data_IF_478437055483
#
_entry.id   IF_478437055483
#
_cell.length_a   1.000
_cell.length_b   1.000
_cell.length_c   1.000
_cell.angle_alpha   90.00
_cell.angle_beta   90.00
_cell.angle_gamma   90.00
#
_symmetry.space_group_name_H-M   'P 1'
#
loop_
_entity.id
_entity.type
_entity.pdbx_description
1 polymer ?
#
# COMPACT_ATOMS: atom_id res chain seq x y z
N UNK A 1 -21.69 21.00 -9.28
CA UNK A 1 -21.57 19.53 -10.22
C UNK A 1 -21.41 18.14 -9.64
N UNK A 2 -22.06 18.44 -8.01
CA UNK A 2 -22.06 17.04 -7.57
C UNK A 2 -23.08 16.30 -7.65
N UNK A 3 -23.57 15.82 -8.82
CA UNK A 3 -24.81 15.32 -8.65
C UNK A 3 -24.34 13.85 -8.95
N UNK A 4 -23.44 13.27 -9.50
CA UNK A 4 -22.94 11.99 -9.89
C UNK A 4 -21.86 11.31 -8.85
N UNK A 5 -21.91 10.55 -7.90
CA UNK A 5 -21.03 10.17 -6.80
C UNK A 5 -20.44 8.83 -7.58
N UNK A 6 -21.18 7.80 -8.38
CA UNK A 6 -20.38 6.98 -8.96
C UNK A 6 -20.45 7.53 -10.83
N UNK A 7 -19.63 8.20 -11.08
CA UNK A 7 -19.75 8.70 -12.90
C UNK A 7 -18.80 8.07 -13.43
N UNK A 8 -18.48 6.72 -13.41
CA UNK A 8 -18.56 5.53 -14.07
C UNK A 8 -19.92 4.71 -14.45
N UNK A 9 -20.47 5.03 -13.55
CA UNK A 9 -21.86 4.16 -14.01
C UNK A 9 -22.45 4.40 -15.32
N UNK A 10 -21.63 5.67 -15.96
CA UNK A 10 -22.61 5.48 -17.70
C UNK A 10 -21.35 4.97 -18.44
N UNK A 11 -20.41 4.28 -18.15
CA UNK A 11 -19.27 3.89 -18.91
C UNK A 11 -19.90 2.88 -19.69
N UNK A 12 -19.31 2.29 -20.92
CA UNK A 12 -19.48 0.79 -21.50
C UNK A 12 -19.14 -0.32 -20.43
N UNK A 13 -20.10 -1.53 -20.51
CA UNK A 13 -20.91 -2.00 -19.84
C UNK A 13 -19.22 -3.24 -19.08
N UNK A 14 -17.93 -3.54 -20.00
CA UNK A 14 -16.88 -4.03 -19.61
C UNK A 14 -16.38 -2.99 -18.96
N UNK A 15 -15.99 -1.62 -19.18
CA UNK A 15 -14.93 -0.70 -18.40
C UNK A 15 -15.37 -0.51 -17.15
N UNK A 16 -17.22 -0.24 -17.44
CA UNK A 16 -17.43 -0.02 -15.93
C UNK A 16 -17.53 -1.12 -14.65
N UNK A 17 -17.74 -2.39 -15.06
CA UNK A 17 -17.83 -3.61 -14.37
C UNK A 17 -16.18 -3.67 -13.51
N UNK A 18 -15.29 -3.75 -14.65
CA UNK A 18 -13.92 -3.39 -13.84
C UNK A 18 -13.58 -1.99 -12.82
N UNK A 19 -13.91 -1.40 -13.30
CA UNK A 19 -13.81 -0.26 -12.68
C UNK A 19 -14.22 -0.19 -11.11
N UNK A 20 -15.81 -0.55 -11.49
CA UNK A 20 -15.79 -1.21 -10.00
C UNK A 20 -15.38 -2.03 -9.44
N UNK A 21 -15.15 -3.07 -10.03
CA UNK A 21 -14.03 -3.96 -9.60
C UNK A 21 -12.93 -3.49 -8.49
N UNK A 22 -12.23 -2.76 -9.08
CA UNK A 22 -11.03 -1.94 -8.81
C UNK A 22 -11.31 -1.12 -7.77
N UNK A 23 -12.83 -0.50 -7.56
CA UNK A 23 -12.76 0.83 -6.95
C UNK A 23 -13.36 -0.48 -5.93
N UNK A 24 -13.66 -1.88 -5.66
CA UNK A 24 -14.04 -2.27 -4.75
C UNK A 24 -13.27 -3.20 -3.86
N UNK A 25 -11.73 -3.52 -4.69
CA UNK A 25 -10.32 -4.28 -3.82
C UNK A 25 -9.69 -2.92 -3.45
N UNK A 26 -9.47 -1.56 -4.34
CA UNK A 26 -9.30 -0.39 -3.27
C UNK A 26 -9.81 -0.01 -1.85
N UNK A 27 -10.89 0.06 -1.33
CA UNK A 27 -11.93 0.50 -0.76
C UNK A 27 -11.47 -0.97 0.68
N UNK A 28 -11.57 -2.28 0.09
CA UNK A 28 -11.35 -3.11 0.82
C UNK A 28 -9.71 -3.73 1.27
N UNK A 29 -9.03 -3.19 0.52
CA UNK A 29 -7.56 -3.30 1.28
C UNK A 29 -7.46 -1.47 2.11
N UNK A 30 -8.37 -0.75 1.67
CA UNK A 30 -8.07 0.59 2.81
C UNK A 30 -8.83 0.27 3.96
N UNK A 31 -9.85 -0.03 4.32
CA UNK A 31 -11.01 -1.04 5.03
C UNK A 31 -10.02 -1.74 6.12
N UNK A 32 -9.01 -3.17 5.48
CA UNK A 32 -8.44 -3.72 6.04
C UNK A 32 -7.04 -3.27 6.74
N UNK A 33 -6.45 -2.20 5.50
CA UNK A 33 -5.26 -1.44 6.73
C UNK A 33 -5.62 -1.13 7.82
N UNK A 34 -6.80 -0.28 7.85
CA UNK A 34 -7.72 1.30 9.02
C UNK A 34 -7.99 -0.03 10.00
N UNK A 35 -8.28 -1.21 9.69
CA UNK A 35 -8.61 -2.23 10.79
C UNK A 35 -7.37 -2.69 11.40
N UNK A 36 -6.91 -3.15 10.82
CA UNK A 36 -5.36 -3.59 11.25
C UNK A 36 -4.58 -2.42 12.16
N UNK A 37 -4.52 -1.20 11.58
CA UNK A 37 -3.99 -0.62 12.30
C UNK A 37 -5.25 -0.40 13.60
N UNK A 38 -5.89 0.07 13.13
CA UNK A 38 -6.98 0.52 14.38
C UNK A 38 -7.28 -0.28 15.75
N UNK A 39 -6.71 -1.76 15.37
CA UNK A 39 -6.52 -2.97 16.44
C UNK A 39 -5.41 -3.73 16.56
N UNK A 40 -4.42 -2.54 16.36
CA UNK A 40 -3.32 -2.62 16.43
C UNK A 40 -2.56 -4.62 16.43
N UNK A 41 -3.38 -5.23 15.05
CA UNK A 41 -2.84 -6.53 14.67
C UNK A 41 -1.56 -6.77 14.38
N UNK A 42 -0.70 -7.02 14.71
CA UNK A 42 0.45 -7.56 13.91
C UNK A 42 1.04 -9.25 13.92
N UNK A 43 0.56 -10.37 13.02
CA UNK A 43 0.74 -11.45 12.98
C UNK A 43 1.96 -11.67 12.94
N UNK A 44 3.28 -10.80 12.56
CA UNK A 44 4.46 -11.27 12.38
C UNK A 44 4.90 -11.49 14.41
N UNK A 45 4.18 -10.73 15.13
CA UNK A 45 4.45 -10.42 16.68
C UNK A 45 3.55 -11.84 17.29
N UNK A 46 4.78 -12.08 18.12
CA UNK A 46 3.47 -12.96 19.04
C UNK A 46 4.33 -13.20 20.48
N UNK A 47 3.16 -13.32 21.32
CA UNK A 47 3.58 -13.68 22.63
C UNK A 47 3.42 -15.10 23.19
N UNK A 48 5.07 -15.98 24.34
CA UNK A 48 4.54 -16.83 25.08
C UNK A 48 4.33 -16.17 26.31
N UNK A 49 3.21 -17.14 27.09
CA UNK A 49 2.63 -16.73 28.50
C UNK A 49 3.37 -18.53 29.20
N UNK A 50 3.64 -17.79 29.87
CA UNK A 50 4.64 -18.90 30.51
C UNK A 50 4.28 -19.14 31.96
N UNK A 51 2.78 -19.42 32.72
CA UNK A 51 2.45 -19.33 33.63
C UNK A 51 3.30 -20.44 34.74
N UNK A 52 3.91 -19.78 35.65
CA UNK A 52 4.48 -20.75 36.72
C UNK A 52 3.63 -20.49 37.88
N UNK A 53 3.08 -21.80 38.55
CA UNK A 53 2.51 -21.12 40.47
C UNK A 53 3.08 -22.25 41.24
N UNK A 54 3.41 -21.40 42.10
CA UNK A 54 3.59 -21.33 43.63
C UNK A 54 3.08 -21.21 44.66
N UNK A 55 3.14 -22.42 45.76
CA UNK A 55 2.14 -22.51 46.46
C UNK A 55 3.18 -21.44 47.97
N UNK A 56 2.76 -20.86 48.24
CA UNK A 56 3.39 -19.43 49.37
C UNK A 56 2.22 -19.70 50.51
N UNK A 57 2.89 -20.18 51.96
CA UNK A 57 2.21 -20.30 52.76
C UNK A 57 2.03 -18.70 53.79
N UNK A 58 1.12 -17.68 53.51
CA UNK A 58 1.23 -16.31 53.85
C UNK A 58 0.09 -17.03 55.01
N UNK A 59 0.66 -16.44 56.59
CA UNK A 59 0.06 -16.54 57.72
C UNK A 59 -1.41 -14.90 57.00
N UNK A 60 -2.59 -15.51 57.23
CA UNK A 60 -3.30 -14.54 57.26
C UNK A 60 -3.43 -14.13 58.99
N UNK A 61 -3.41 -12.94 59.18
CA UNK A 61 -3.04 -12.48 60.53
C UNK A 61 -4.62 -12.33 60.64
N UNK A 62 -5.57 -12.66 61.22
CA UNK A 62 -7.39 -11.96 61.60
C UNK A 62 -6.80 -11.60 63.12
N UNK A 63 -7.22 -10.28 62.63
CA UNK A 63 -7.17 -9.00 63.53
C UNK A 63 -8.53 -9.18 64.55
N UNK A 64 -8.51 -10.20 65.21
CA UNK A 64 -9.84 -9.59 66.35
C UNK A 64 -9.36 -8.80 67.72
N UNK A 65 -10.48 -7.88 67.51
CA UNK A 65 -10.04 -6.53 69.07
C UNK A 65 -10.25 -6.92 70.14
N UNK A 66 -11.30 -8.08 70.57
CA UNK A 66 -11.27 -8.51 71.81
C UNK A 66 -10.23 -9.73 71.90
N UNK A 67 -9.78 -10.44 71.33
CA UNK A 67 -8.93 -11.46 71.87
C UNK A 67 -7.73 -12.02 71.00
N UNK A 68 -6.92 -12.11 71.31
CA UNK A 68 -5.38 -12.29 70.77
C UNK A 68 -5.63 -12.86 69.11
N UNK A 69 -4.49 -11.84 68.45
CA UNK A 69 -4.49 -12.13 67.05
C UNK A 69 -3.92 -13.84 66.82
N UNK A 70 -5.09 -14.40 65.77
CA UNK A 70 -4.75 -15.60 65.52
C UNK A 70 -4.26 -16.06 64.29
N UNK A 71 -3.07 -16.48 63.95
CA UNK A 71 -2.27 -16.35 62.82
C UNK A 71 -2.69 -18.01 62.16
N UNK A 72 -3.26 -17.84 61.17
CA UNK A 72 -4.61 -19.17 60.31
C UNK A 72 -3.31 -19.06 59.06
N UNK A 73 -2.65 -20.31 58.42
CA UNK A 73 -1.64 -20.49 57.92
C UNK A 73 -2.80 -21.25 56.52
N UNK A 74 -3.06 -20.42 55.85
CA UNK A 74 -3.55 -20.55 54.44
C UNK A 74 -2.66 -20.98 52.54
N UNK A 75 -2.76 -21.91 52.42
CA UNK A 75 -2.24 -22.19 50.79
C UNK A 75 -2.55 -21.00 49.90
N UNK A 76 -1.73 -20.34 49.62
CA UNK A 76 -2.02 -19.48 48.07
C UNK A 76 -1.22 -20.20 47.50
N UNK A 77 -1.87 -19.97 46.10
CA UNK A 77 -1.36 -20.55 44.99
C UNK A 77 -1.13 -19.34 44.07
N UNK A 78 0.23 -18.70 43.96
CA UNK A 78 0.70 -17.50 43.51
C UNK A 78 0.62 -17.88 41.97
N UNK A 79 -0.08 -17.70 41.04
CA UNK A 79 0.10 -17.65 39.32
C UNK A 79 0.89 -16.49 39.43
N UNK A 80 2.57 -17.02 38.81
CA UNK A 80 3.33 -15.71 37.94
C UNK A 80 2.82 -16.09 36.38
N UNK A 81 2.92 -15.21 36.04
CA UNK A 81 2.91 -15.06 34.22
C UNK A 81 3.84 -14.14 33.67
N UNK A 82 5.24 -15.04 33.29
CA UNK A 82 6.01 -14.34 32.21
C UNK A 82 5.48 -14.50 30.74
N UNK A 83 5.58 -13.30 30.42
CA UNK A 83 5.18 -12.50 28.82
C UNK A 83 6.72 -12.84 27.90
N UNK A 84 6.56 -13.79 27.33
CA UNK A 84 8.27 -13.90 26.05
C UNK A 84 7.65 -13.60 24.69
N UNK A 85 8.74 -13.02 24.18
CA UNK A 85 8.55 -12.08 22.82
C UNK A 85 9.09 -13.77 21.94
N UNK A 86 8.18 -14.02 21.07
CA UNK A 86 8.29 -15.37 20.53
C UNK A 86 9.70 -14.25 18.87
N UNK A 87 10.20 -15.13 18.24
CA UNK A 87 10.84 -15.02 17.53
C UNK A 87 10.06 -14.54 16.22
N UNK A 88 10.69 -13.64 15.21
CA UNK A 88 9.78 -13.13 14.60
C UNK A 88 9.34 -13.95 13.69
N UNK A 89 7.96 -14.55 13.21
CA UNK A 89 7.43 -15.34 12.47
C UNK A 89 6.98 -14.81 10.82
N UNK A 90 7.74 -14.87 9.95
CA UNK A 90 6.88 -13.87 8.93
C UNK A 90 6.57 -15.47 7.81
N UNK A 91 4.98 -15.44 7.59
CA UNK A 91 4.26 -16.44 6.71
C UNK A 91 4.73 -16.37 5.37
N UNK A 92 5.36 -17.60 4.47
CA UNK A 92 5.78 -17.30 3.18
C UNK A 92 4.44 -17.17 2.23
N UNK A 93 3.47 -17.57 2.94
CA UNK A 93 1.93 -17.18 2.46
C UNK A 93 1.91 -15.25 1.73
N UNK A 94 2.15 -14.39 2.60
CA UNK A 94 2.13 -13.33 2.82
C UNK A 94 3.11 -12.58 1.51
N UNK A 95 4.26 -12.94 1.20
CA UNK A 95 5.17 -12.92 0.08
C UNK A 95 4.69 -13.16 -0.82
N UNK A 96 3.73 -14.38 -1.21
CA UNK A 96 3.44 -14.47 -2.48
C UNK A 96 2.19 -13.96 -2.64
N UNK A 97 1.39 -13.58 -1.50
CA UNK A 97 0.98 -12.20 -1.72
C UNK A 97 1.20 -11.24 -2.45
N UNK A 98 1.92 -10.60 -1.89
CA UNK A 98 2.52 -9.41 -2.17
C UNK A 98 3.35 -9.68 -4.00
N UNK A 99 4.04 -11.03 -4.03
CA UNK A 99 4.45 -11.23 -5.60
C UNK A 99 3.30 -11.50 -6.39
N UNK A 100 1.78 -11.11 -6.13
CA UNK A 100 1.05 -12.01 -6.78
C UNK A 100 0.24 -10.33 -7.12
N UNK A 101 0.20 -9.75 -5.99
CA UNK A 101 -0.01 -8.31 -6.40
C UNK A 101 0.58 -7.49 -6.99
N UNK A 102 1.80 -7.33 -6.71
CA UNK A 102 2.76 -6.92 -7.90
C UNK A 102 2.94 -7.32 -9.08
N UNK A 103 2.70 -8.66 -9.55
CA UNK A 103 2.45 -9.03 -11.07
C UNK A 103 1.01 -8.40 -11.56
N UNK A 104 -0.16 -8.77 -10.70
CA UNK A 104 -1.01 -7.87 -11.26
C UNK A 104 -1.03 -6.15 -11.53
N UNK A 105 -0.43 -5.44 -10.49
CA UNK A 105 -0.24 -4.09 -11.07
C UNK A 105 0.99 -4.05 -12.17
N UNK A 106 1.44 -4.57 -12.41
CA UNK A 106 2.80 -4.60 -12.85
C UNK A 106 1.94 -4.98 -14.50
N UNK A 107 1.26 -6.06 -14.78
CA UNK A 107 0.20 -6.50 -15.79
C UNK A 107 -0.87 -5.08 -16.42
N UNK A 108 -1.27 -4.76 -15.65
CA UNK A 108 -2.39 -3.43 -15.47
C UNK A 108 -1.39 -2.24 -15.80
N UNK A 109 -0.53 -1.96 -15.34
CA UNK A 109 0.50 -0.95 -15.75
C UNK A 109 1.12 -0.90 -17.13
N UNK A 110 1.66 -2.09 -17.72
CA UNK A 110 2.30 -1.93 -18.54
C UNK A 110 0.78 -2.05 -20.00
N UNK A 111 -0.51 -2.57 -19.75
CA UNK A 111 -1.91 -2.47 -20.36
C UNK A 111 -1.64 -1.14 -20.32
N UNK A 112 -1.77 -0.34 -19.31
CA UNK A 112 -2.14 1.03 -19.59
C UNK A 112 -0.92 1.93 -20.28
N UNK A 113 0.55 1.79 -20.02
CA UNK A 113 1.07 2.43 -20.90
C UNK A 113 1.54 1.75 -22.12
N UNK A 114 1.05 1.37 -22.33
CA UNK A 114 1.27 1.12 -23.94
C UNK A 114 0.25 1.14 -24.61
N UNK A 115 -0.79 2.11 -24.33
CA UNK A 115 -1.99 2.72 -24.59
C UNK A 115 -1.76 4.34 -24.43
N UNK A 116 -1.04 4.69 -23.77
CA UNK A 116 -0.33 6.11 -23.83
C UNK A 116 0.17 6.67 -24.73
N UNK A 117 -0.29 8.07 -25.51
CA UNK A 117 0.82 8.79 -26.22
C UNK A 117 2.17 8.57 -26.35
N UNK A 118 3.15 8.31 -27.64
CA UNK A 118 4.77 8.36 -27.63
C UNK A 118 5.28 9.03 -26.83
N UNK A 119 4.83 10.33 -26.49
CA UNK A 119 5.88 10.45 -25.17
C UNK A 119 5.93 9.86 -23.76
N UNK A 120 4.32 9.55 -23.60
CA UNK A 120 4.18 9.00 -21.92
C UNK A 120 4.66 7.24 -22.12
N UNK A 121 4.12 6.94 -23.04
CA UNK A 121 4.61 5.73 -23.46
C UNK A 121 6.66 5.25 -23.16
N UNK A 122 7.11 6.52 -24.01
CA UNK A 122 8.46 6.34 -23.88
C UNK A 122 8.59 6.79 -22.55
N UNK A 123 8.17 7.65 -21.50
CA UNK A 123 8.71 8.27 -20.28
C UNK A 123 8.22 6.96 -19.49
N UNK A 124 7.22 6.37 -19.38
CA UNK A 124 6.62 5.16 -18.63
C UNK A 124 7.33 3.78 -19.17
N UNK A 125 7.70 3.47 -19.84
CA UNK A 125 8.54 2.36 -20.35
C UNK A 125 9.74 2.45 -20.02
N UNK A 126 10.66 3.57 -19.54
CA UNK A 126 11.75 4.00 -19.41
C UNK A 126 11.47 3.96 -17.40
N UNK A 127 10.65 4.52 -17.16
CA UNK A 127 10.31 3.70 -15.56
C UNK A 127 10.35 2.66 -15.18
N UNK A 128 9.83 1.70 -15.92
CA UNK A 128 9.19 0.37 -16.15
C UNK A 128 10.92 -0.55 -16.07
N UNK A 129 11.57 -0.06 -17.19
CA UNK A 129 12.77 -0.10 -17.15
C UNK A 129 13.80 0.02 -16.05
N UNK A 130 14.09 0.76 -15.52
CA UNK A 130 14.24 1.54 -14.56
C UNK A 130 13.99 0.66 -12.77
N UNK A 131 12.60 0.34 -13.05
CA UNK A 131 12.04 -0.66 -11.92
C UNK A 131 12.24 -1.91 -12.03
N UNK A 132 12.37 -2.73 -13.45
CA UNK A 132 13.05 -4.05 -13.08
C UNK A 132 14.96 -4.31 -12.84
N UNK A 133 15.51 -2.95 -13.11
CA UNK A 133 16.49 -3.35 -12.72
C UNK A 133 16.59 -3.37 -10.91
N UNK A 134 15.67 -2.82 -10.35
CA UNK A 134 15.55 -2.55 -8.48
C UNK A 134 15.26 -4.31 -8.43
N UNK A 135 14.36 -4.79 -9.31
CA UNK A 135 14.22 -6.36 -8.41
C UNK A 135 15.57 -7.58 -8.49
N UNK A 136 16.43 -7.08 -9.00
CA UNK A 136 17.80 -7.65 -8.84
C UNK A 136 17.50 -9.16 -9.41
N UNK A 137 17.15 -9.08 -10.73
CA UNK A 137 16.77 -10.69 -11.48
C UNK A 137 17.74 -11.30 -11.93
N UNK A 138 19.30 -10.86 -11.97
CA UNK A 138 20.15 -10.60 -11.84
C UNK A 138 20.78 -12.12 -10.84
N UNK A 139 20.12 -12.14 -9.79
CA UNK A 139 20.64 -12.82 -8.81
C UNK A 139 19.87 -14.28 -8.85
N UNK A 140 18.83 -14.11 -9.84
CA UNK A 140 18.52 -15.85 -9.89
C UNK A 140 19.64 -16.08 -10.71
N UNK A 141 20.11 -16.03 -11.25
CA UNK A 141 21.61 -16.99 -11.70
C UNK A 141 21.00 -17.85 -13.12
N UNK A 142 19.53 -17.24 -13.59
CA UNK A 142 19.09 -18.05 -14.73
C UNK A 142 20.30 -18.28 -15.81
N UNK A 143 20.50 -19.62 -16.93
CA UNK A 143 21.48 -19.98 -17.27
C UNK A 143 21.64 -19.31 -18.75
N UNK A 144 20.65 -17.99 -19.02
CA UNK A 144 20.42 -17.67 -20.83
C UNK A 144 21.31 -16.27 -20.97
N UNK A 145 22.28 -15.75 -19.64
CA UNK A 145 23.01 -14.75 -20.32
C UNK A 145 24.02 -14.34 -18.60
N UNK A 146 25.48 -15.06 -18.90
CA UNK A 146 26.26 -14.83 -17.81
C UNK A 146 26.13 -14.02 -16.54
N UNK A 147 24.79 -14.30 -15.76
CA UNK A 147 25.03 -13.63 -14.28
C UNK A 147 23.36 -12.32 -14.51
N UNK A 148 23.29 -12.32 -15.82
CA UNK A 148 22.65 -11.23 -16.11
C UNK A 148 20.64 -11.81 -16.63
N UNK A 149 20.76 -13.05 -16.85
CA UNK A 149 19.56 -13.88 -17.55
C UNK A 149 18.10 -13.19 -17.49
N UNK A 150 18.04 -13.56 -16.11
CA UNK A 150 16.62 -13.34 -15.27
C UNK A 150 17.00 -11.77 -15.65
N UNK A 151 17.38 -10.69 -15.92
CA UNK A 151 16.84 -9.19 -16.46
C UNK A 151 16.60 -9.72 -18.02
N UNK A 152 17.18 -10.04 -18.58
CA UNK A 152 17.46 -10.13 -20.01
C UNK A 152 16.42 -10.71 -20.52
N UNK A 153 16.02 -12.15 -19.85
CA UNK A 153 14.58 -12.58 -20.04
C UNK A 153 13.23 -11.60 -19.71
N UNK A 154 13.30 -11.37 -18.80
CA UNK A 154 12.07 -10.04 -18.53
C UNK A 154 12.08 -8.63 -19.70
N UNK A 155 13.05 -8.45 -20.09
CA UNK A 155 13.05 -7.39 -21.24
C UNK A 155 12.59 -7.97 -22.50
N UNK A 156 12.96 -8.85 -22.63
CA UNK A 156 12.94 -9.74 -24.27
C UNK A 156 11.16 -10.16 -24.28
N UNK A 157 10.68 -10.36 -22.73
CA UNK A 157 9.21 -10.64 -22.71
C UNK A 157 8.77 -9.46 -22.91
N UNK A 158 8.31 -8.10 -21.92
CA UNK A 158 7.86 -7.27 -22.28
C UNK A 158 7.61 -6.30 -23.18
N UNK A 159 9.47 -5.69 -23.50
CA UNK A 159 9.48 -4.38 -24.10
C UNK A 159 8.97 -4.66 -25.87
N UNK A 160 9.38 -5.86 -26.48
CA UNK A 160 8.51 -6.28 -27.70
C UNK A 160 6.75 -6.71 -27.23
N UNK A 161 6.68 -6.89 -26.55
CA UNK A 161 5.08 -7.16 -26.22
C UNK A 161 4.12 -5.88 -26.12
N UNK A 162 4.79 -4.49 -25.43
CA UNK A 162 4.36 -3.27 -25.22
C UNK A 162 4.69 -2.29 -26.37
N UNK A 163 5.87 -2.77 -26.89
CA UNK A 163 6.12 -2.06 -27.97
C UNK A 163 5.18 -2.11 -29.46
N UNK A 164 4.72 -3.62 -30.01
CA UNK A 164 3.75 -4.32 -30.69
C UNK A 164 2.49 -3.76 -30.18
N UNK A 165 1.76 -3.63 -28.83
CA UNK A 165 0.50 -2.71 -28.80
C UNK A 165 0.37 -1.27 -28.88
N UNK A 166 1.97 -0.54 -28.72
CA UNK A 166 2.17 0.61 -28.83
C UNK A 166 2.18 1.28 -29.97
N UNK A 167 2.53 0.22 -30.89
CA UNK A 167 2.85 0.90 -32.70
C UNK A 167 2.61 -0.03 -33.69
N UNK A 168 2.32 -1.13 -33.40
CA UNK A 168 1.84 -2.19 -34.73
C UNK A 168 0.17 -2.05 -34.47
N UNK A 169 -0.26 -2.79 -33.33
CA UNK A 169 -1.64 -2.95 -32.88
C UNK A 169 -2.53 -2.29 -31.46
N UNK A 170 -2.95 -0.68 -32.31
CA UNK A 170 -3.20 0.49 -31.71
C UNK A 170 -4.50 -0.28 -31.13
N UNK A 171 -5.46 -0.90 -31.88
CA UNK A 171 -6.71 -0.62 -32.14
C UNK A 171 -7.15 -2.13 -31.02
N UNK A 172 -5.94 -3.24 -30.30
CA UNK A 172 -5.99 -4.41 -29.17
C UNK A 172 -7.29 -3.46 -28.06
N UNK A 173 -7.95 -3.94 -27.27
CA UNK A 173 -8.76 -3.29 -26.32
C UNK A 173 -7.77 -3.52 -24.89
N UNK A 174 -7.57 -2.81 -23.93
CA UNK A 174 -7.13 -2.46 -22.45
C UNK A 174 -6.97 -4.14 -21.99
N UNK A 175 -8.27 -4.86 -22.07
CA UNK A 175 -8.75 -5.80 -21.53
C UNK A 175 -7.78 -7.37 -22.36
N UNK A 176 -7.49 -7.33 -23.73
CA UNK A 176 -6.81 -8.18 -23.72
C UNK A 176 -5.00 -8.01 -23.58
N UNK A 177 -4.80 -7.15 -24.12
CA UNK A 177 -3.09 -6.12 -23.54
C UNK A 177 -2.93 -6.99 -22.43
N UNK A 178 -3.97 -6.81 -20.82
CA UNK A 178 -4.05 -7.00 -19.42
C UNK A 178 -3.73 -8.19 -19.50
N UNK A 179 -4.56 -9.15 -20.36
CA UNK A 179 -4.29 -10.48 -19.66
C UNK A 179 -3.19 -10.87 -20.73
N UNK A 180 -2.54 -10.73 -22.10
CA UNK A 180 -1.20 -10.69 -22.28
C UNK A 180 -0.31 -10.35 -21.64
N UNK A 181 -0.10 -9.49 -21.27
CA UNK A 181 1.00 -9.56 -19.78
C UNK A 181 0.54 -10.37 -18.62
N UNK A 182 -0.59 -10.24 -18.08
CA UNK A 182 -0.66 -11.61 -17.12
C UNK A 182 -0.49 -12.98 -17.72
N UNK A 183 -0.22 -12.88 -19.01
CA UNK A 183 -0.05 -14.45 -19.11
C UNK A 183 1.19 -14.17 -19.66
N UNK A 184 1.83 -12.81 -20.17
CA UNK A 184 3.42 -13.09 -20.04
C UNK A 184 4.13 -12.77 -18.68
N UNK A 185 3.84 -12.78 -17.21
CA UNK A 185 3.92 -12.52 -16.16
C UNK A 185 3.84 -13.68 -15.53
N UNK A 186 2.85 -14.70 -15.82
CA UNK A 186 3.18 -16.40 -14.69
C UNK A 186 4.22 -17.09 -15.99
N UNK A 187 3.96 -16.91 -17.25
CA UNK A 187 5.22 -17.33 -18.15
C UNK A 187 6.72 -17.09 -17.81
N UNK A 188 7.21 -15.96 -17.15
CA UNK A 188 8.02 -15.83 -15.94
C UNK A 188 7.96 -16.18 -14.94
N UNK A 189 7.04 -15.91 -14.24
CA UNK A 189 7.06 -16.69 -12.77
C UNK A 189 7.23 -18.07 -13.22
N UNK A 190 7.06 -19.17 -13.85
CA UNK A 190 7.21 -20.27 -14.10
C UNK A 190 8.54 -20.72 -14.66
N UNK A 191 9.08 -19.94 -15.67
CA UNK A 191 10.45 -20.29 -15.61
C UNK A 191 11.32 -19.61 -14.80
N UNK A 192 11.31 -18.56 -14.07
CA UNK A 192 12.02 -18.54 -12.73
C UNK A 192 12.08 -19.80 -11.56
N UNK A 193 10.83 -20.11 -11.71
CA UNK A 193 10.35 -21.44 -10.83
C UNK A 193 11.11 -22.62 -11.84
N UNK A 194 11.04 -22.84 -12.75
CA UNK A 194 12.60 -23.68 -13.67
C UNK A 194 13.76 -23.99 -13.80
N UNK A 195 14.39 -23.05 -13.33
CA UNK A 195 15.71 -22.44 -13.74
C UNK A 195 16.24 -21.75 -13.27
N UNK A 196 15.87 -21.36 -12.15
CA UNK A 196 16.45 -20.56 -10.83
C UNK A 196 17.06 -21.15 -10.23
N UNK A 197 18.74 -20.94 -9.43
CA UNK A 197 19.10 -21.76 -8.58
C UNK A 197 18.61 -21.50 -6.93
N UNK A 198 18.23 -20.52 -6.77
CA UNK A 198 17.90 -20.76 -5.14
C UNK A 198 16.73 -21.88 -4.82
N UNK A 199 16.68 -22.24 -3.97
CA UNK A 199 15.17 -23.33 -3.62
C UNK A 199 14.09 -22.78 -3.05
N UNK A 200 13.96 -21.69 -2.81
CA UNK A 200 12.54 -20.90 -3.24
C UNK A 200 12.82 -19.14 -3.93
N UNK A 201 12.61 -19.75 -5.81
CA UNK A 201 13.28 -18.38 -6.08
C UNK A 201 12.33 -17.34 -5.96
N UNK A 202 11.13 -17.76 -6.14
CA UNK A 202 9.72 -16.78 -6.20
C UNK A 202 9.32 -16.57 -4.77
N UNK A 203 9.75 -17.11 -3.70
CA UNK A 203 10.03 -16.09 -2.16
C UNK A 203 10.88 -14.79 -2.51
N UNK A 204 12.00 -15.31 -2.89
CA UNK A 204 13.57 -14.44 -2.74
C UNK A 204 12.95 -13.25 -3.56
N UNK A 205 12.57 -13.51 -4.72
CA UNK A 205 11.60 -12.18 -5.83
C UNK A 205 11.08 -11.37 -4.81
N UNK A 206 10.23 -11.57 -4.09
CA UNK A 206 8.71 -11.42 -3.14
C UNK A 206 10.04 -10.34 -2.05
N UNK A 207 10.78 -10.73 -1.54
CA UNK A 207 11.83 -9.65 -0.94
C UNK A 207 12.36 -8.72 -1.37
N UNK A 208 13.02 -8.91 -2.16
CA UNK A 208 13.86 -8.34 -2.97
C UNK A 208 12.66 -7.06 -4.17
N UNK A 209 11.81 -7.38 -4.57
CA UNK A 209 10.41 -6.50 -4.66
C UNK A 209 10.37 -5.85 -4.17
N UNK A 210 10.83 -5.14 -2.62
CA UNK A 210 10.17 -4.28 -1.49
C UNK A 210 10.41 -2.86 -2.30
N UNK A 211 11.06 -2.18 -2.92
CA UNK A 211 11.66 -1.40 -3.68
C UNK A 211 10.33 -0.72 -4.39
N UNK A 212 9.92 -1.73 -5.40
CA UNK A 212 8.48 -1.15 -6.12
C UNK A 212 7.33 -1.23 -5.31
N UNK A 213 6.89 -1.54 -4.14
CA UNK A 213 6.03 -1.32 -3.10
C UNK A 213 6.12 0.46 -2.62
N UNK A 214 7.63 1.04 -2.13
CA UNK A 214 7.55 1.67 -2.11
C UNK A 214 7.30 3.04 -2.70
N UNK A 215 8.02 2.88 -3.72
CA UNK A 215 8.04 3.69 -4.95
C UNK A 215 6.41 3.85 -5.13
N UNK A 216 5.57 3.24 -5.48
CA UNK A 216 4.24 3.01 -5.46
C UNK A 216 3.54 3.51 -4.72
N UNK A 217 3.72 3.79 -3.41
CA UNK A 217 3.70 4.55 -2.38
C UNK A 217 3.81 6.03 -2.21
N UNK A 218 5.05 5.84 -2.57
CA UNK A 218 5.72 7.12 -2.67
C UNK A 218 4.97 8.51 -3.43
N UNK A 219 4.68 7.60 -4.71
CA UNK A 219 4.15 7.94 -6.28
C UNK A 219 2.52 8.34 -6.46
N UNK A 220 2.07 7.53 -5.03
CA UNK A 220 0.48 7.65 -4.93
C UNK A 220 0.58 8.67 -4.25
N UNK A 221 1.17 9.05 -3.08
CA UNK A 221 1.23 10.21 -2.02
C UNK A 221 1.41 11.21 -2.42
N UNK A 222 2.40 11.92 -3.35
CA UNK A 222 2.81 12.69 -4.46
C UNK A 222 1.62 13.20 -4.93
N UNK A 223 0.81 12.04 -5.86
CA UNK A 223 -0.87 12.34 -6.48
C UNK A 223 -1.53 12.65 -6.04
N UNK A 224 -1.71 12.34 -4.41
CA UNK A 224 -3.21 12.75 -3.28
C UNK A 224 -2.87 13.65 -2.14
N UNK A 225 -1.45 13.80 -2.17
CA UNK A 225 -0.91 14.85 -0.79
C UNK A 225 -1.54 16.49 -0.47
N UNK A 226 -2.33 16.62 -2.16
CA UNK A 226 -2.76 18.02 -2.43
C UNK A 226 -4.00 17.94 -2.34
N UNK A 227 -5.20 16.41 -2.04
CA UNK A 227 -6.30 16.73 -2.45
C UNK A 227 -6.95 17.06 -1.40
N UNK A 228 -6.77 17.39 -0.12
CA UNK A 228 -7.10 18.14 1.17
C UNK A 228 -7.51 19.20 0.65
N UNK A 229 -6.35 20.27 0.71
CA UNK A 229 -6.58 21.52 0.20
C UNK A 229 -7.48 21.72 -0.44
N UNK A 230 -7.22 21.02 -1.97
CA UNK A 230 -8.01 21.25 -3.48
C UNK A 230 -9.55 21.22 -2.78
N UNK A 231 -9.72 19.99 -2.27
CA UNK A 231 -11.38 19.83 -1.87
C UNK A 231 -11.50 21.01 -0.59
N UNK A 232 -11.02 21.64 -0.06
CA UNK A 232 -11.43 22.76 0.30
C UNK A 232 -11.50 24.22 -0.04
N UNK A 233 -10.58 24.27 -1.18
CA UNK A 233 -10.81 25.20 -1.68
C UNK A 233 -11.71 25.09 -2.77
N UNK A 234 -12.33 23.84 -3.28
CA UNK A 234 -13.58 23.72 -3.87
C UNK A 234 -14.76 24.04 -2.80
N UNK A 235 -15.00 23.75 -1.42
CA UNK A 235 -16.18 24.27 -0.85
C UNK A 235 -15.96 25.57 -0.29
N UNK A 236 -14.94 26.47 -0.40
CA UNK A 236 -14.79 27.67 0.13
C UNK A 236 -15.02 28.25 -0.66
N UNK A 237 -15.15 27.90 -2.29
CA UNK A 237 -15.06 28.70 -3.39
C UNK A 237 -16.45 28.94 -3.75
N UNK A 238 -17.69 27.51 -3.44
CA UNK A 238 -18.99 27.95 -3.56
C UNK A 238 -19.70 28.89 -2.75
N UNK A 239 -18.91 29.41 -1.56
CA UNK A 239 -19.98 31.07 -1.11
C UNK A 239 -19.56 31.81 -2.22
N UNK A 240 -18.67 32.31 -3.05
CA UNK A 240 -18.75 33.53 -3.88
C UNK A 240 -17.89 34.50 -3.40
N UNK A 241 -16.42 35.47 -3.48
CA UNK A 241 -16.03 36.30 -3.16
C UNK A 241 -14.96 36.65 -2.31
N UNK A 242 -14.64 37.80 -2.14
CA UNK A 242 -13.37 37.89 -1.35
C UNK A 242 -13.06 36.79 0.04
N UNK A 243 -14.11 37.11 0.80
CA UNK A 243 -13.96 35.97 2.06
C UNK A 243 -13.66 34.77 2.11
N UNK A 244 -14.01 34.05 0.20
CA UNK A 244 -13.81 32.56 0.02
C UNK A 244 -12.30 32.47 -0.05
N UNK A 245 -11.54 33.54 -0.81
CA UNK A 245 -10.03 33.74 -0.94
C UNK A 245 -9.37 33.50 0.41
N UNK A 246 -9.44 34.49 1.67
CA UNK A 246 -9.47 34.61 2.71
C UNK A 246 -9.10 33.40 3.60
N UNK A 247 -10.32 32.31 3.46
CA UNK A 247 -10.66 31.64 4.18
C UNK A 247 -9.94 29.89 3.31
N UNK A 248 -9.69 29.91 2.47
CA UNK A 248 -8.87 28.47 2.06
C UNK A 248 -7.60 29.47 2.24
N UNK A 249 -7.05 30.57 2.02
CA UNK A 249 -5.12 30.79 2.55
C UNK A 249 -5.27 30.67 3.97
N UNK A 250 -6.17 30.44 4.96
CA UNK A 250 -6.10 30.10 6.17
C UNK A 250 -6.62 28.94 6.78
N UNK A 251 -7.12 28.04 5.87
CA UNK A 251 -7.48 26.38 6.17
C UNK A 251 -6.12 25.91 5.50
N UNK A 252 -5.83 26.46 4.13
CA UNK A 252 -4.43 25.36 3.91
C UNK A 252 -3.16 26.08 4.74
N UNK A 253 -3.16 27.35 5.28
CA UNK A 253 -2.16 27.40 6.10
C UNK A 253 -2.02 26.76 7.55
N UNK A 254 -3.14 26.34 7.66
CA UNK A 254 -3.61 26.12 9.30
C UNK A 254 -3.27 24.56 8.36
N UNK A 255 -3.85 23.84 7.67
CA UNK A 255 -3.09 22.48 7.22
C UNK A 255 -1.64 22.18 7.34
N UNK A 256 -1.11 22.91 6.80
CA UNK A 256 0.32 23.07 6.37
C UNK A 256 0.81 22.99 7.61
N UNK A 257 0.34 23.94 8.64
CA UNK A 257 1.11 24.39 9.83
C UNK A 257 1.16 22.94 10.63
N UNK A 258 -0.45 22.27 10.70
CA UNK A 258 -0.80 20.89 11.50
C UNK A 258 0.55 19.55 10.71
N UNK A 259 0.37 19.83 9.70
CA UNK A 259 1.33 18.31 8.93
C UNK A 259 3.00 18.78 9.03
N UNK A 260 3.59 20.05 9.35
CA UNK A 260 4.92 19.88 9.86
C UNK A 260 4.61 19.98 11.13
N UNK A 261 3.85 20.09 11.85
CA UNK A 261 3.97 19.72 13.85
C UNK A 261 3.95 18.34 13.67
N UNK A 262 2.72 17.71 12.73
CA UNK A 262 2.90 15.89 12.84
C UNK A 262 4.40 15.43 12.63
N UNK A 263 4.85 16.24 11.46
CA UNK A 263 6.18 15.65 11.15
C UNK A 263 7.17 15.93 12.66
N UNK A 264 7.19 17.05 12.75
CA UNK A 264 8.32 16.95 14.14
C UNK A 264 8.24 16.00 15.17
N UNK A 265 6.53 16.02 15.24
CA UNK A 265 6.50 15.00 16.20
C UNK A 265 6.62 13.46 16.41
N UNK A 266 6.02 12.97 14.77
CA UNK A 266 6.62 11.43 14.44
C UNK A 266 8.29 11.64 14.54
N UNK A 267 9.00 12.86 14.33
CA UNK A 267 10.71 12.85 14.29
C UNK A 267 10.95 12.45 15.30
N UNK A 268 9.82 12.70 16.67
CA UNK A 268 10.61 12.58 18.20
C UNK A 268 11.48 14.25 18.23
N UNK A 269 11.49 15.11 17.32
CA UNK A 269 12.47 16.55 17.50
C UNK A 269 10.81 17.09 18.81
N UNK A 270 9.69 17.11 18.50
CA UNK A 270 8.64 18.12 19.15
C UNK A 270 7.72 17.08 20.65
N UNK A 271 8.33 16.97 21.30
CA UNK A 271 7.45 16.19 22.85
C UNK A 271 5.96 16.72 23.51
N UNK A 272 4.81 17.78 22.29
CA UNK A 272 3.54 17.78 23.18
C UNK A 272 2.68 16.78 22.85
N UNK A 273 2.09 16.73 24.15
CA UNK A 273 1.18 15.87 25.01
C UNK A 273 -0.17 15.88 23.90
N UNK A 274 0.03 16.64 22.85
CA UNK A 274 -1.41 16.48 22.38
C UNK A 274 -1.44 15.21 21.21
N UNK A 275 -3.25 15.30 21.15
CA UNK A 275 -3.40 13.86 19.66
C UNK A 275 -2.86 14.22 18.51
N UNK A 276 -2.04 14.00 18.01
CA UNK A 276 -1.96 13.94 16.46
C UNK A 276 -2.75 12.84 15.42
N UNK A 277 -3.66 13.10 14.77
CA UNK A 277 -3.83 12.50 13.63
C UNK A 277 -2.54 11.85 12.99
N UNK A 278 -3.20 10.88 12.49
CA UNK A 278 -1.63 9.90 12.37
C UNK A 278 -1.60 10.25 10.55
N UNK A 279 -0.27 10.14 9.77
CA UNK A 279 -0.15 10.22 8.47
C UNK A 279 -0.99 9.21 8.28
N UNK A 280 -1.39 7.93 8.79
CA UNK A 280 -1.89 7.01 7.55
C UNK A 280 -3.67 7.35 7.36
N UNK A 281 -4.22 8.02 8.46
CA UNK A 281 -5.27 8.66 8.47
C UNK A 281 -5.80 9.66 7.31
N UNK A 282 -4.63 10.75 7.38
CA UNK A 282 -4.37 11.59 6.33
C UNK A 282 -4.50 11.19 5.04
N UNK A 283 -3.59 9.76 4.50
CA UNK A 283 -3.79 9.72 3.53
C UNK A 283 -4.72 8.80 3.13
N UNK A 284 -5.40 7.88 4.07
CA UNK A 284 -6.82 7.54 4.02
C UNK A 284 -8.04 8.74 3.54
N UNK A 285 -8.12 9.51 3.97
CA UNK A 285 -8.85 10.64 3.59
C UNK A 285 -8.34 11.12 2.04
N UNK A 286 -7.02 11.28 1.90
CA UNK A 286 -6.48 11.85 0.76
C UNK A 286 -6.68 11.00 -0.62
N UNK A 287 -7.06 9.86 -0.10
CA UNK A 287 -7.03 8.79 -0.94
C UNK A 287 -8.81 8.54 -1.25
N UNK A 288 -9.36 8.65 -0.43
CA UNK A 288 -11.23 9.27 -0.81
C UNK A 288 -11.30 10.15 -1.47
N UNK A 289 -10.90 10.88 -1.27
CA UNK A 289 -11.16 12.53 -2.29
C UNK A 289 -10.31 12.36 -3.26
N UNK A 290 -9.29 12.02 -3.38
CA UNK A 290 -8.72 11.53 -4.86
C UNK A 290 -9.22 11.37 -6.05
N UNK A 291 -10.70 10.32 -5.49
CA UNK A 291 -10.97 9.18 -6.54
C UNK A 291 -11.90 10.81 -7.46
N UNK A 292 -12.76 11.31 -6.69
CA UNK A 292 -13.02 12.75 -7.41
C UNK A 292 -12.16 13.65 -8.28
N UNK A 293 -10.98 13.87 -7.08
CA UNK A 293 -10.06 14.74 -7.46
C UNK A 293 -9.14 15.00 -8.59
N UNK A 294 -8.91 13.47 -8.99
CA UNK A 294 -7.95 13.11 -10.05
C UNK A 294 -8.80 13.36 -11.29
N UNK A 295 -10.09 12.81 -11.42
CA UNK A 295 -11.28 13.08 -12.12
C UNK A 295 -10.99 14.44 -12.91
N UNK A 296 -11.38 15.49 -12.05
CA UNK A 296 -11.45 17.27 -11.91
C UNK A 296 -10.00 17.64 -13.09
N UNK A 297 -8.86 16.93 -12.27
CA UNK A 297 -7.44 17.49 -12.99
C UNK A 297 -7.22 16.74 -14.21
N UNK A 298 -8.12 15.82 -14.74
CA UNK A 298 -7.62 14.97 -16.28
C UNK A 298 -8.57 15.42 -16.52
N UNK A 299 -10.07 16.35 -16.39
CA UNK A 299 -10.93 16.82 -17.35
C UNK A 299 -10.35 18.31 -18.00
N UNK A 300 -9.25 19.36 -16.66
CA UNK A 300 -8.85 20.06 -16.97
C UNK A 300 -7.38 19.83 -17.98
N UNK A 301 -6.97 18.91 -17.99
CA UNK A 301 -5.38 18.56 -18.58
C UNK A 301 -5.63 17.63 -20.28
N UNK A 302 -6.67 18.19 -20.61
CA UNK A 302 -7.87 17.17 -21.85
C UNK A 302 -6.70 16.99 -22.89
N UNK A 303 -5.43 17.43 -23.32
CA UNK A 303 -4.68 16.77 -24.22
C UNK A 303 -3.41 15.78 -23.57
N UNK A 304 -3.29 16.07 -22.42
CA UNK A 304 -2.30 14.92 -22.07
C UNK A 304 -2.28 13.04 -21.81
N UNK A 305 -3.87 13.14 -20.63
CA UNK A 305 -4.37 11.79 -20.65
C UNK A 305 -5.45 11.97 -20.53
N UNK A 306 -6.27 11.16 -21.09
CA UNK A 306 -7.79 11.16 -21.51
C UNK A 306 -8.11 10.41 -19.63
N UNK A 307 -9.17 10.87 -18.87
CA UNK A 307 -9.69 10.19 -17.73
C UNK A 307 -10.17 8.81 -17.86
N UNK A 308 -11.08 8.51 -19.00
CA UNK A 308 -11.94 7.17 -19.69
C UNK A 308 -10.81 6.35 -20.27
N UNK A 309 -10.95 5.01 -20.12
CA UNK A 309 -10.78 4.68 -18.92
C UNK A 309 -9.40 4.66 -18.02
N UNK A 310 -8.24 5.36 -19.17
CA UNK A 310 -6.75 4.98 -18.87
C UNK A 310 -6.85 5.11 -17.35
N UNK A 311 -6.91 7.10 -17.06
CA UNK A 311 -6.84 7.95 -16.23
C UNK A 311 -7.12 6.90 -14.95
N UNK A 312 -8.18 6.47 -15.23
CA UNK A 312 -9.11 6.18 -13.46
C UNK A 312 -8.39 4.85 -12.82
N UNK A 313 -8.08 4.07 -14.24
CA UNK A 313 -7.17 2.44 -13.97
C UNK A 313 -6.32 3.00 -13.38
N UNK A 314 -4.97 4.40 -13.91
CA UNK A 314 -4.20 4.53 -13.19
C UNK A 314 -4.08 4.86 -11.69
N UNK A 315 -5.22 5.28 -11.16
CA UNK A 315 -5.23 5.82 -9.95
C UNK A 315 -5.42 4.73 -9.38
N UNK A 316 -6.05 4.13 -9.99
CA UNK A 316 -6.75 2.50 -8.46
C UNK A 316 -5.61 1.46 -8.64
N UNK A 317 -4.76 1.78 -9.78
CA UNK A 317 -3.16 0.97 -9.41
C UNK A 317 -2.55 1.52 -8.86
N UNK A 318 -2.69 2.58 -8.44
CA UNK A 318 -1.48 3.42 -7.43
C UNK A 318 -2.32 3.21 -5.75
N UNK A 319 -3.75 3.44 -5.80
CA UNK A 319 -4.35 2.88 -4.36
C UNK A 319 -4.25 1.62 -4.05
N UNK A 320 -4.50 0.82 -5.09
CA UNK A 320 -4.61 -1.20 -4.76
C UNK A 320 -2.64 -1.19 -4.38
N UNK A 321 -2.13 -0.37 -5.11
CA UNK A 321 -0.57 -1.07 -4.95
C UNK A 321 -0.05 -0.81 -3.59
N UNK A 322 -0.59 0.79 -3.32
CA UNK A 322 0.25 1.85 -2.21
C UNK A 322 -0.61 1.14 -0.58
N UNK A 323 -1.82 0.71 -0.72
CA UNK A 323 -2.73 0.25 0.25
C UNK A 323 -2.32 -1.05 0.23
N UNK A 324 -2.09 -2.23 -0.51
CA UNK A 324 -1.66 -3.77 -0.29
C UNK A 324 -0.34 -3.87 -0.06
N UNK A 325 0.79 -2.57 -0.40
CA UNK A 325 1.98 -3.09 -0.03
C UNK A 325 2.10 -2.34 1.73
N UNK A 326 1.16 -1.43 2.07
CA UNK A 326 1.04 -1.18 3.81
C UNK A 326 0.23 -2.15 4.16
N UNK A 327 -0.64 -2.95 3.72
CA UNK A 327 -0.91 -4.16 4.67
C UNK A 327 0.43 -4.94 4.84
N UNK A 328 0.95 -5.39 3.95
CA UNK A 328 2.17 -5.98 3.60
C UNK A 328 2.84 -5.66 4.63
N UNK A 329 3.59 -4.61 4.78
CA UNK A 329 4.67 -4.05 5.39
C UNK A 329 3.98 -4.36 7.31
N UNK A 330 2.99 -3.81 7.83
CA UNK A 330 2.43 -3.90 8.67
C UNK A 330 2.36 -5.37 9.12
N UNK A 331 1.88 -6.52 8.66
CA UNK A 331 1.65 -7.73 8.59
C UNK A 331 2.73 -8.41 9.06
N UNK A 332 3.85 -7.97 8.19
CA UNK A 332 5.34 -8.33 8.52
C UNK A 332 6.16 -7.79 9.09
N UNK A 333 6.00 -6.66 10.44
CA UNK A 333 6.30 -5.98 11.05
C UNK A 333 7.88 -5.20 10.69
N UNK A 334 7.21 -4.42 9.31
CA UNK A 334 8.78 -4.01 8.94
C UNK A 334 8.34 -2.62 9.01
N UNK A 335 9.41 -1.87 10.73
CA UNK A 335 8.66 -0.95 11.16
C UNK A 335 10.07 0.00 10.30
N UNK A 336 11.16 -0.10 9.75
CA UNK A 336 11.79 1.05 8.90
C UNK A 336 11.04 1.08 7.63
N UNK A 337 10.18 0.58 7.28
CA UNK A 337 9.29 0.80 6.15
C UNK A 337 7.92 1.54 6.69
N UNK A 338 7.16 0.64 7.62
CA UNK A 338 6.25 1.77 8.20
C UNK A 338 6.47 3.11 8.52
N UNK A 339 7.77 3.40 9.24
CA UNK A 339 7.97 4.65 9.68
C UNK A 339 8.64 5.41 9.00
N UNK A 340 9.17 4.81 7.87
CA UNK A 340 9.27 6.19 6.49
C UNK A 340 8.40 6.72 5.39
N UNK A 341 7.27 5.86 5.78
CA UNK A 341 6.54 6.31 4.51
C UNK A 341 5.20 6.67 5.02
#
# INVERSE_FOLDING_TARGET
MMNDWWFWREWPTPYRRFTTFLFGVAGLLLLSFLGLYAADIIPALGWDVISRGEWIANPLTLFDPDTHSTNLSGDFLLVQQLFRGKPLHIEAAWGYGLLALIGFLFSLGLALISSLSRLWYIVGMTAVVFLLFFFKLDLLQVPFAENRGGLVLTLVLYLPLSYYFHAIKTEVSLFVRMALFAIATVVLGVLVAQFSDPTYPLFFLSQYAVILPIFLILLFVITVAHEPIANLLYVATQSGGKQAVFHYITFTAIYLAYLFISYLHATNTLHWDIYFLDGYVVLAISSILGIWGFRQRADMAKNSLPYRPVGAWMYFLMMIGSWGSLIYFWITANDPLIETV
#
